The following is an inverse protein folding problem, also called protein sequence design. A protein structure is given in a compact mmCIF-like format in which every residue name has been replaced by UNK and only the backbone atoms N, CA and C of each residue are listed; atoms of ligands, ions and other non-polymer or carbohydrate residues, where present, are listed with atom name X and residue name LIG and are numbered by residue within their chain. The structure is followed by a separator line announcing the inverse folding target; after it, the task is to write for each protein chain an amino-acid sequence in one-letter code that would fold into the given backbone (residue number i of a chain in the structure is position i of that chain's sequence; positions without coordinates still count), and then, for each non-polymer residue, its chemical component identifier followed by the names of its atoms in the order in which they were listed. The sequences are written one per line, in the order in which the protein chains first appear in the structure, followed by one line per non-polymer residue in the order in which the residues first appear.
data_IF_118833552049
#
_entry.id   IF_118833552049
#
_cell.length_a   1.000
_cell.length_b   1.000
_cell.length_c   1.000
_cell.angle_alpha   90.00
_cell.angle_beta   90.00
_cell.angle_gamma   90.00
#
_symmetry.space_group_name_H-M   'P 1'
#
loop_
_entity.id
_entity.type
_entity.pdbx_description
1 polymer ?
#
# COMPACT_ATOMS: atom_id res chain seq x y z
N UNK A 1 -32.25 -18.62 -1.87
CA UNK A 1 -32.75 -18.68 -3.38
C UNK A 1 -31.70 -18.16 -4.07
N UNK A 2 -31.55 -18.58 -5.39
CA UNK A 2 -31.03 -18.01 -6.39
C UNK A 2 -31.00 -16.28 -6.18
N UNK A 3 -29.56 -15.62 -6.85
CA UNK A 3 -29.54 -14.47 -6.87
C UNK A 3 -29.61 -13.81 -7.87
N UNK A 4 -29.54 -14.47 -9.13
CA UNK A 4 -29.77 -14.35 -10.79
C UNK A 4 -31.19 -13.61 -11.38
N UNK A 5 -32.55 -14.21 -10.39
CA UNK A 5 -33.64 -14.11 -10.62
C UNK A 5 -34.31 -12.94 -10.20
N UNK A 6 -33.50 -12.80 -9.35
CA UNK A 6 -33.69 -10.78 -8.17
C UNK A 6 -33.15 -10.01 -8.87
N UNK A 7 -32.05 -10.19 -9.56
CA UNK A 7 -31.00 -9.26 -10.07
C UNK A 7 -32.30 -9.04 -11.63
N UNK A 8 -32.78 -9.96 -11.99
CA UNK A 8 -33.45 -9.55 -13.21
C UNK A 8 -34.62 -8.94 -13.02
N UNK A 9 -35.12 -9.01 -11.81
CA UNK A 9 -36.71 -8.42 -11.74
C UNK A 9 -36.06 -7.01 -11.53
N UNK A 10 -35.06 -6.46 -10.83
CA UNK A 10 -34.47 -5.63 -9.88
C UNK A 10 -34.33 -4.70 -11.34
N UNK A 11 -33.58 -5.19 -12.06
CA UNK A 11 -33.22 -4.34 -13.63
C UNK A 11 -34.07 -4.00 -14.50
N UNK A 12 -34.81 -5.45 -14.15
CA UNK A 12 -36.34 -5.18 -15.29
C UNK A 12 -37.32 -3.33 -14.53
N UNK A 13 -37.35 -3.92 -13.23
CA UNK A 13 -37.97 -2.75 -12.34
C UNK A 13 -37.10 -1.07 -12.52
N UNK A 14 -36.48 -0.91 -12.59
CA UNK A 14 -35.65 0.08 -12.38
C UNK A 14 -34.84 0.33 -10.77
N UNK A 15 -35.27 -0.58 -10.48
CA UNK A 15 -34.88 -0.70 -8.86
C UNK A 15 -33.45 -0.67 -8.49
N UNK A 16 -33.12 0.47 -8.10
CA UNK A 16 -32.13 1.17 -7.63
C UNK A 16 -31.19 0.61 -6.43
N UNK A 17 -32.61 0.61 -5.76
CA UNK A 17 -32.64 -0.27 -4.03
C UNK A 17 -32.17 -1.24 -3.96
N UNK A 18 -33.04 -2.04 -4.57
CA UNK A 18 -33.31 -3.59 -4.93
C UNK A 18 -31.52 -4.18 -5.25
N UNK A 19 -31.35 -3.33 -6.46
CA UNK A 19 -29.73 -4.09 -6.75
C UNK A 19 -28.54 -3.41 -5.27
N UNK A 20 -28.61 -2.31 -4.60
CA UNK A 20 -27.93 -2.18 -3.86
C UNK A 20 -27.80 -2.99 -2.89
N UNK A 21 -29.36 -3.34 -2.28
CA UNK A 21 -29.36 -4.55 -1.34
C UNK A 21 -28.65 -6.03 -1.84
N UNK A 22 -29.19 -6.48 -2.71
CA UNK A 22 -28.65 -7.54 -3.69
C UNK A 22 -26.88 -7.39 -3.49
N UNK A 23 -26.12 -6.53 -4.34
CA UNK A 23 -24.73 -5.91 -3.79
C UNK A 23 -24.12 -6.40 -2.75
N UNK A 24 -24.68 -5.71 -1.31
CA UNK A 24 -24.22 -5.75 -0.13
C UNK A 24 -24.35 -7.42 0.29
N UNK A 25 -25.76 -8.09 0.21
CA UNK A 25 -26.05 -9.67 0.27
C UNK A 25 -24.60 -10.49 -0.51
N UNK A 26 -24.82 -10.13 -1.94
CA UNK A 26 -23.28 -10.45 -2.45
C UNK A 26 -22.35 -10.93 -1.65
N UNK A 27 -21.43 -9.60 -1.43
CA UNK A 27 -20.74 -8.90 -0.51
C UNK A 27 -20.45 -9.63 0.46
N UNK A 28 -21.47 -9.86 1.60
CA UNK A 28 -21.44 -10.59 2.55
C UNK A 28 -21.31 -11.91 2.65
N UNK A 29 -21.99 -12.75 1.20
CA UNK A 29 -21.66 -13.80 1.28
C UNK A 29 -20.30 -14.31 0.51
N UNK A 30 -19.98 -13.32 -0.34
CA UNK A 30 -17.91 -13.52 -1.12
C UNK A 30 -17.06 -13.60 0.71
N UNK A 31 -17.40 -12.73 1.61
CA UNK A 31 -16.57 -12.95 2.68
C UNK A 31 -16.64 -13.79 3.35
N UNK A 32 -17.83 -13.95 3.46
CA UNK A 32 -18.04 -15.64 4.11
C UNK A 32 -17.35 -16.63 3.82
N UNK A 33 -17.76 -16.88 2.29
CA UNK A 33 -16.82 -17.51 1.75
C UNK A 33 -15.49 -17.94 1.61
N UNK A 34 -15.10 -16.62 1.02
CA UNK A 34 -13.26 -16.78 0.80
C UNK A 34 -12.63 -16.22 1.82
N UNK A 35 -13.31 -15.98 3.35
CA UNK A 35 -12.50 -14.79 4.25
C UNK A 35 -12.67 -15.86 5.82
N UNK A 36 -13.88 -16.60 5.58
CA UNK A 36 -14.29 -17.29 6.71
C UNK A 36 -15.48 -16.41 7.74
N UNK A 37 -15.65 -15.40 7.24
CA UNK A 37 -17.06 -14.63 7.86
C UNK A 37 -16.44 -13.29 8.90
N UNK A 38 -15.00 -12.86 8.80
CA UNK A 38 -14.31 -12.09 9.74
C UNK A 38 -14.38 -10.28 9.11
N UNK A 39 -15.61 -10.12 8.50
CA UNK A 39 -15.44 -9.33 7.48
C UNK A 39 -15.29 -7.63 8.22
N UNK A 40 -15.23 -7.67 9.69
CA UNK A 40 -14.60 -6.47 10.62
C UNK A 40 -12.85 -6.74 10.17
N UNK A 41 -12.12 -7.50 10.73
CA UNK A 41 -10.73 -7.82 10.49
C UNK A 41 -10.12 -7.50 9.46
N UNK A 42 -11.23 -8.45 8.09
CA UNK A 42 -10.70 -7.96 6.66
C UNK A 42 -10.49 -7.27 6.44
N UNK A 43 -11.73 -6.00 6.25
CA UNK A 43 -11.99 -4.52 6.35
C UNK A 43 -10.71 -3.68 7.29
N UNK A 44 -10.63 -4.21 8.21
CA UNK A 44 -9.09 -3.37 8.77
C UNK A 44 -7.97 -3.78 8.26
N UNK A 45 -7.42 -4.67 7.63
CA UNK A 45 -6.59 -5.29 6.81
C UNK A 45 -6.22 -4.92 5.14
N UNK A 46 -7.57 -4.35 4.75
CA UNK A 46 -7.56 -3.42 3.65
C UNK A 46 -7.13 -2.51 3.42
N UNK A 47 -7.51 -1.42 4.65
CA UNK A 47 -7.64 -0.55 5.18
C UNK A 47 -6.19 0.20 5.44
N UNK A 48 -5.50 -1.30 6.35
CA UNK A 48 -4.06 -0.75 6.29
C UNK A 48 -3.32 -0.98 5.40
N UNK A 49 -3.58 -2.00 4.72
CA UNK A 49 -2.35 -3.20 3.84
C UNK A 49 -2.80 -2.87 2.36
N UNK A 50 -4.03 -2.73 2.12
CA UNK A 50 -5.04 -3.16 0.75
C UNK A 50 -4.55 -4.82 0.59
N UNK A 51 -4.11 -5.34 -0.40
CA UNK A 51 -4.24 -7.14 -0.78
C UNK A 51 -3.23 -7.75 -0.35
N UNK A 52 -1.90 -7.13 0.16
CA UNK A 52 -0.80 -7.42 0.58
C UNK A 52 -0.16 -6.64 1.87
N UNK A 53 0.18 -7.43 3.02
CA UNK A 53 0.92 -6.28 3.86
C UNK A 53 2.49 -6.97 3.72
N UNK A 54 3.16 -5.63 4.02
CA UNK A 54 4.50 -5.68 4.10
C UNK A 54 5.26 -5.72 5.41
N UNK A 55 6.49 -5.79 4.96
CA UNK A 55 7.40 -6.00 6.12
C UNK A 55 8.57 -5.23 5.59
N UNK A 56 9.01 -3.59 6.94
CA UNK A 56 10.23 -2.46 6.74
C UNK A 56 11.01 -3.23 5.42
N UNK A 57 11.69 -4.43 6.02
CA UNK A 57 12.77 -5.46 5.15
C UNK A 57 12.06 -5.27 3.51
N UNK A 58 11.04 -5.82 2.93
CA UNK A 58 10.38 -5.44 1.78
C UNK A 58 10.11 -3.94 1.38
N UNK A 59 9.76 -3.07 2.13
CA UNK A 59 9.33 -1.59 1.89
C UNK A 59 11.32 -1.13 1.45
N UNK A 60 12.34 -1.67 2.35
CA UNK A 60 13.51 -1.17 1.99
C UNK A 60 14.17 -1.55 0.99
N UNK A 61 13.98 -2.71 0.38
CA UNK A 61 14.25 -3.26 -0.52
C UNK A 61 13.72 -3.19 -1.88
N UNK A 62 12.02 -2.95 -2.19
CA UNK A 62 11.80 -2.05 -2.74
C UNK A 62 12.10 -0.71 -3.48
N UNK A 63 12.17 0.08 -2.04
CA UNK A 63 12.61 1.15 -2.38
C UNK A 63 14.08 1.89 -3.40
N UNK A 64 14.82 0.50 -3.56
CA UNK A 64 16.33 0.53 -3.71
C UNK A 64 16.25 0.46 -5.49
N UNK A 65 14.84 -0.27 -5.94
CA UNK A 65 14.83 -0.43 -7.09
C UNK A 65 13.65 0.73 -7.57
N UNK A 66 13.83 1.50 -6.76
CA UNK A 66 13.00 3.25 -7.40
C UNK A 66 13.47 3.71 -8.68
N UNK A 67 12.60 4.33 -9.56
CA UNK A 67 11.05 3.85 -9.86
C UNK A 67 10.26 2.59 -10.09
N UNK A 68 9.28 2.65 -9.37
CA UNK A 68 8.67 1.52 -9.26
C UNK A 68 7.23 1.86 -10.14
N UNK A 69 6.81 0.77 -10.36
CA UNK A 69 5.47 0.63 -11.18
C UNK A 69 4.17 -0.07 -10.42
N UNK A 70 3.38 0.11 -9.91
CA UNK A 70 1.97 -0.46 -9.05
C UNK A 70 1.11 -1.33 -9.98
N UNK A 71 1.19 -2.25 -10.10
CA UNK A 71 -0.02 -3.15 -11.33
C UNK A 71 -1.15 -3.25 -10.24
N UNK A 72 -2.29 -2.91 -10.17
CA UNK A 72 -3.53 -3.11 -9.78
C UNK A 72 -3.05 -2.21 -7.93
N UNK A 73 -2.72 -0.71 -7.82
CA UNK A 73 -2.57 -0.29 -6.58
C UNK A 73 -3.63 0.00 -5.94
N UNK A 74 -4.67 -0.12 -6.18
CA UNK A 74 -6.30 -0.05 -5.76
C UNK A 74 -6.23 1.62 -4.76
N UNK A 75 -6.40 1.64 -3.86
CA UNK A 75 -6.47 2.82 -2.84
C UNK A 75 -4.91 3.09 -2.32
N UNK A 76 -3.67 2.72 -3.14
CA UNK A 76 -2.48 2.98 -2.54
C UNK A 76 -1.71 3.03 -1.52
N UNK A 77 -2.12 1.68 -1.11
CA UNK A 77 -1.29 1.42 0.21
C UNK A 77 -0.21 1.38 0.11
N UNK A 78 0.28 0.82 -0.73
CA UNK A 78 1.91 0.46 -0.87
C UNK A 78 2.90 1.46 -1.24
N UNK A 79 1.92 2.14 -2.11
CA UNK A 79 2.49 3.85 -2.69
C UNK A 79 2.72 5.18 -1.37
N UNK A 80 1.55 4.85 -0.49
CA UNK A 80 1.84 5.19 0.95
C UNK A 80 2.88 5.12 1.38
N UNK A 81 3.16 4.07 1.53
CA UNK A 81 4.01 3.02 2.51
C UNK A 81 5.69 3.22 1.77
N UNK A 82 5.94 3.18 0.34
CA UNK A 82 6.96 3.09 0.05
C UNK A 82 7.54 5.15 -0.13
N UNK A 83 6.89 5.45 -0.09
CA UNK A 83 6.78 7.43 -0.14
C UNK A 83 7.29 7.93 1.12
N UNK A 84 7.17 7.16 2.33
CA UNK A 84 7.49 7.40 3.58
C UNK A 84 8.93 6.87 3.34
N UNK A 85 9.45 5.73 3.02
CA UNK A 85 10.58 5.35 2.79
C UNK A 85 11.50 6.24 2.27
N UNK A 86 12.77 6.63 3.23
CA UNK A 86 13.82 7.05 2.58
C UNK A 86 14.99 6.17 1.58
N UNK A 87 14.70 6.08 0.36
CA UNK A 87 15.75 5.78 -0.96
C UNK A 87 17.16 5.96 0.56
N UNK A 88 17.90 4.71 0.32
CA UNK A 88 19.38 4.72 1.26
C UNK A 88 20.16 5.46 -0.14
N UNK A 89 20.74 6.26 -0.30
CA UNK A 89 21.42 6.70 -1.50
C UNK A 89 22.90 5.93 -1.38
N UNK A 90 22.86 4.87 -1.76
CA UNK A 90 24.13 3.91 -1.58
C UNK A 90 24.76 4.56 -3.10
N UNK A 91 25.69 5.32 -1.84
CA UNK A 91 26.75 6.21 -2.76
C UNK A 91 27.68 5.31 -4.25
N UNK A 92 26.69 5.20 -5.38
CA UNK A 92 27.58 4.24 -6.46
C UNK A 92 27.15 4.45 -7.85
N UNK A 93 27.70 5.38 -8.37
CA UNK A 93 27.98 5.48 -9.60
C UNK A 93 26.64 5.58 -10.85
N UNK A 94 25.45 6.41 -10.71
CA UNK A 94 25.02 6.71 -11.62
C UNK A 94 26.26 8.26 -12.27
N UNK A 95 26.52 7.15 -13.71
CA UNK A 95 27.65 7.76 -14.72
C UNK A 95 27.07 9.01 -14.60
N UNK A 96 28.34 10.32 -15.01
CA UNK A 96 28.35 11.48 -15.05
C UNK A 96 27.93 12.07 -16.84
N UNK A 97 26.86 12.40 -16.80
CA UNK A 97 26.62 12.98 -17.57
C UNK A 97 26.12 14.64 -17.36
N UNK A 98 27.02 14.90 -17.83
CA UNK A 98 26.47 16.94 -18.01
C UNK A 98 27.21 17.26 -16.73
N UNK A 99 28.67 17.79 -16.57
CA UNK A 99 29.13 19.52 -15.91
C UNK A 99 28.86 20.26 -16.88
N UNK A 100 27.62 21.14 -16.06
CA UNK A 100 27.69 22.70 -16.47
C UNK A 100 28.16 23.32 -15.18
N UNK A 101 29.48 23.78 -15.15
CA UNK A 101 29.89 24.73 -14.01
C UNK A 101 28.67 25.69 -13.92
N UNK A 102 28.99 26.07 -12.74
CA UNK A 102 28.04 27.47 -11.88
C UNK A 102 28.06 27.79 -10.61
N UNK A 103 29.44 28.14 -10.48
CA UNK A 103 29.75 28.72 -9.24
C UNK A 103 29.10 28.58 -7.48
N UNK A 104 29.70 28.38 -6.71
CA UNK A 104 29.52 29.15 -5.45
C UNK A 104 29.49 28.52 -3.81
N UNK A 105 30.98 28.37 -3.32
CA UNK A 105 30.91 28.85 -2.49
C UNK A 105 30.35 28.22 -0.82
N UNK A 106 31.70 27.83 -0.41
CA UNK A 106 31.02 28.00 0.91
C UNK A 106 31.29 26.72 2.26
N UNK A 107 31.89 26.63 3.26
CA UNK A 107 32.50 25.59 4.41
C UNK A 107 31.56 25.64 5.63
N UNK A 108 31.38 24.46 5.78
CA UNK A 108 31.13 24.41 7.54
C UNK A 108 30.87 23.32 8.04
N UNK A 109 31.70 23.03 9.05
CA UNK A 109 32.10 21.44 9.92
C UNK A 109 30.58 21.36 10.97
N UNK A 110 30.55 20.19 11.12
CA UNK A 110 29.95 19.94 12.57
C UNK A 110 29.97 18.14 12.80
N UNK A 111 30.86 18.02 13.83
CA UNK A 111 30.49 16.53 14.33
C UNK A 111 29.66 16.47 15.25
N UNK A 112 29.19 15.26 15.39
CA UNK A 112 28.07 14.77 16.15
C UNK A 112 27.40 13.52 16.26
N UNK A 113 28.34 12.26 16.35
CA UNK A 113 27.91 10.80 16.48
C UNK A 113 26.97 10.87 18.09
N UNK A 114 25.61 9.81 17.55
CA UNK A 114 24.87 9.59 18.62
C UNK A 114 24.30 7.85 18.90
N UNK A 115 24.78 7.31 19.86
CA UNK A 115 24.73 6.13 19.59
C UNK A 115 23.30 5.26 20.16
N UNK A 116 22.06 4.39 19.29
CA UNK A 116 21.48 3.52 19.47
C UNK A 116 21.68 2.78 20.79
N UNK A 117 20.71 2.87 21.55
CA UNK A 117 20.16 1.62 22.44
C UNK A 117 19.17 0.83 22.00
N UNK A 118 19.57 -0.83 21.77
CA UNK A 118 18.97 -1.97 21.84
C UNK A 118 18.17 -1.91 22.67
N UNK A 119 16.86 -2.63 22.65
CA UNK A 119 16.28 -3.47 23.81
C UNK A 119 15.52 -4.64 23.03
N UNK A 120 15.85 -5.80 22.96
CA UNK A 120 15.39 -6.86 23.10
C UNK A 120 14.87 -7.47 24.48
N UNK A 121 14.00 -8.40 24.12
CA UNK A 121 13.17 -8.71 25.30
C UNK A 121 12.41 -8.55 26.39
N UNK A 122 11.15 -8.41 26.42
CA UNK A 122 10.50 -9.42 27.32
C UNK A 122 8.44 -9.89 27.30
N UNK A 123 7.82 -10.39 27.45
CA UNK A 123 8.42 -12.08 27.90
C UNK A 123 6.95 -12.73 27.36
#
# INVERSE_FOLDING_TARGET
AAIEPRVRAALAAGDESALLELRSELASKQETILFGGLPAERQRYLQSYGCAAWTDDALDLCARHSPLVEIGAGAGQWERALSRVRVPTDGGARGEAGRRDAAGGGAAVGHGRGTSPDSTRAA
#
